data_IF_508953165104
#
_entry.id   IF_508953165104
#
_cell.length_a   1.000
_cell.length_b   1.000
_cell.length_c   1.000
_cell.angle_alpha   90.00
_cell.angle_beta   90.00
_cell.angle_gamma   90.00
#
_symmetry.space_group_name_H-M   'P 1'
#
loop_
_entity.id
_entity.type
_entity.pdbx_description
1 polymer ?
#
# COMPACT_ATOMS: atom_id res chain seq x y z
N UNK A 1 -3.57 28.73 22.76
CA UNK A 1 -2.98 27.48 22.65
C UNK A 1 -1.17 28.29 22.70
N UNK A 2 -0.79 27.66 23.38
CA UNK A 2 0.86 27.86 23.61
C UNK A 2 1.50 27.50 22.23
N UNK A 3 2.42 28.22 21.62
CA UNK A 3 3.73 26.85 21.15
C UNK A 3 4.54 26.39 21.61
N UNK A 4 5.01 25.52 21.48
CA UNK A 4 5.87 24.65 21.87
C UNK A 4 5.88 23.58 21.17
N UNK A 5 7.05 22.56 21.25
CA UNK A 5 7.43 21.27 21.08
C UNK A 5 6.89 20.53 20.82
N UNK A 6 5.20 20.37 21.80
CA UNK A 6 3.97 19.07 21.87
C UNK A 6 2.99 20.07 20.89
N UNK A 7 3.09 21.40 20.75
CA UNK A 7 1.97 21.94 19.63
C UNK A 7 2.17 22.34 18.65
N UNK A 8 3.63 22.32 17.97
CA UNK A 8 3.67 22.72 16.70
C UNK A 8 3.24 22.22 15.78
N UNK A 9 2.96 20.71 15.93
CA UNK A 9 2.83 19.78 14.62
C UNK A 9 0.99 20.21 14.59
N UNK A 10 0.21 20.25 15.34
CA UNK A 10 -0.92 21.36 15.11
C UNK A 10 -1.04 22.73 14.67
N UNK A 11 -0.05 23.00 14.99
CA UNK A 11 0.15 24.64 14.05
C UNK A 11 0.25 24.92 12.76
N UNK A 12 1.20 24.09 12.23
CA UNK A 12 1.73 23.31 11.13
C UNK A 12 0.63 23.15 10.21
N UNK A 13 -0.32 22.27 11.15
CA UNK A 13 -1.84 21.56 10.48
C UNK A 13 -2.34 22.65 9.93
N UNK A 14 -2.81 23.69 10.82
CA UNK A 14 -3.42 24.66 11.19
C UNK A 14 -3.05 25.58 9.63
N UNK A 15 -1.69 25.51 9.66
CA UNK A 15 -1.23 26.74 8.57
C UNK A 15 -1.53 26.14 7.30
N UNK A 16 -1.66 24.76 6.89
CA UNK A 16 -1.63 23.89 5.57
C UNK A 16 -3.25 24.32 5.42
N UNK A 17 -3.92 24.15 6.64
CA UNK A 17 -5.21 24.53 6.11
C UNK A 17 -5.77 25.81 6.55
N UNK A 18 -4.72 26.90 6.54
CA UNK A 18 -5.58 28.54 6.32
C UNK A 18 -6.13 28.70 7.07
N UNK A 19 -5.91 28.38 8.86
CA UNK A 19 -6.55 28.46 10.01
C UNK A 19 -5.93 29.65 10.82
N UNK A 20 -4.12 29.80 10.59
CA UNK A 20 -3.85 30.38 11.13
C UNK A 20 -4.21 31.95 11.23
N UNK A 21 -4.20 32.82 12.00
CA UNK A 21 -3.83 34.46 12.03
C UNK A 21 -2.72 34.74 11.20
N UNK A 22 -2.42 36.01 10.98
CA UNK A 22 -1.31 36.70 10.23
C UNK A 22 -0.14 37.27 12.48
N UNK A 23 -1.03 36.77 12.83
CA UNK A 23 -0.01 36.80 14.05
C UNK A 23 0.64 35.39 14.73
N UNK A 24 0.13 34.56 14.41
CA UNK A 24 0.13 33.47 14.78
C UNK A 24 0.82 32.61 13.78
N UNK A 25 0.91 33.02 12.59
CA UNK A 25 2.23 32.78 11.47
C UNK A 25 3.15 33.37 12.22
N UNK A 26 3.48 34.58 12.15
CA UNK A 26 4.34 35.17 12.52
C UNK A 26 5.18 34.69 14.41
N UNK A 27 4.40 34.04 14.85
CA UNK A 27 5.09 33.39 15.90
C UNK A 27 5.42 32.26 15.83
N UNK A 28 5.13 30.99 14.67
CA UNK A 28 5.08 30.09 14.10
C UNK A 28 6.81 30.05 13.86
N UNK A 29 6.56 31.16 12.96
CA UNK A 29 7.85 31.25 11.67
C UNK A 29 9.12 31.90 12.81
N UNK A 30 9.15 32.46 13.87
CA UNK A 30 10.08 32.68 14.40
C UNK A 30 10.41 31.21 15.83
N UNK A 31 9.54 30.85 15.74
CA UNK A 31 9.61 29.58 16.92
C UNK A 31 10.40 28.51 15.89
N UNK A 32 10.28 28.40 14.13
CA UNK A 32 10.68 27.30 13.82
C UNK A 32 12.29 27.88 13.24
N UNK A 33 12.35 29.25 13.49
CA UNK A 33 13.74 29.82 13.11
C UNK A 33 14.63 29.52 13.99
N UNK A 34 14.06 29.34 15.34
CA UNK A 34 14.83 29.03 16.80
C UNK A 34 14.85 27.68 17.05
N UNK A 35 13.96 27.03 16.48
CA UNK A 35 14.34 25.52 16.53
C UNK A 35 14.42 24.72 15.13
N UNK A 36 15.47 24.54 14.68
CA UNK A 36 15.73 24.24 12.99
C UNK A 36 15.54 22.81 12.00
N UNK A 37 15.67 21.83 13.68
CA UNK A 37 14.85 20.68 13.96
C UNK A 37 13.73 20.48 13.56
N UNK A 38 12.92 21.24 13.88
CA UNK A 38 11.46 21.02 13.64
C UNK A 38 11.08 21.69 12.66
N UNK A 39 11.77 22.30 11.89
CA UNK A 39 11.51 22.73 10.76
C UNK A 39 11.46 21.88 9.90
N UNK A 40 9.71 21.71 9.45
CA UNK A 40 10.12 20.39 8.44
C UNK A 40 10.94 20.99 6.96
N UNK A 41 11.09 22.05 6.60
CA UNK A 41 11.57 22.52 5.59
C UNK A 41 10.64 22.19 4.21
N UNK A 42 10.66 22.72 3.36
CA UNK A 42 10.08 22.20 2.25
C UNK A 42 9.98 20.55 2.25
N UNK A 43 9.46 19.82 3.38
CA UNK A 43 9.29 18.53 2.92
C UNK A 43 8.05 18.02 2.41
N UNK A 44 7.41 19.11 1.51
CA UNK A 44 6.56 19.30 0.69
C UNK A 44 7.40 18.63 -0.96
N UNK A 45 8.58 18.60 -1.39
CA UNK A 45 9.66 18.21 -1.57
C UNK A 45 10.30 16.49 -1.30
N UNK A 46 9.30 15.56 -1.15
CA UNK A 46 10.15 14.66 -1.14
C UNK A 46 11.12 14.55 -2.18
N UNK A 47 12.28 13.90 -2.08
CA UNK A 47 13.13 13.77 -2.39
C UNK A 47 13.26 13.03 -4.23
N UNK A 48 13.36 13.88 -4.90
CA UNK A 48 12.88 13.59 -6.40
C UNK A 48 14.19 12.76 -6.81
N UNK A 49 13.90 11.91 -6.85
CA UNK A 49 15.15 10.81 -7.80
C UNK A 49 14.84 11.29 -9.13
N UNK A 50 15.43 11.66 -9.64
CA UNK A 50 15.88 11.84 -11.48
C UNK A 50 15.72 10.45 -12.10
N UNK A 51 14.28 9.61 -11.78
CA UNK A 51 14.67 8.43 -13.07
C UNK A 51 14.91 8.96 -14.54
N UNK A 52 16.13 9.45 -14.84
CA UNK A 52 16.43 9.26 -16.12
C UNK A 52 15.41 8.50 -17.03
N UNK A 53 15.23 8.46 -18.72
CA UNK A 53 15.00 7.95 -19.55
C UNK A 53 14.69 6.46 -19.06
N UNK A 54 13.47 5.99 -18.34
CA UNK A 54 13.38 4.16 -17.90
C UNK A 54 13.85 3.87 -19.18
N UNK A 55 13.55 2.49 -19.18
CA UNK A 55 13.78 1.52 -20.42
C UNK A 55 12.35 1.58 -21.09
N UNK A 56 12.14 2.11 -22.16
CA UNK A 56 10.85 1.88 -22.68
C UNK A 56 10.33 -0.26 -22.91
N UNK A 57 9.29 0.08 -21.77
CA UNK A 57 8.91 -1.35 -21.62
C UNK A 57 7.67 -1.32 -22.31
N UNK A 58 6.86 -2.15 -23.31
CA UNK A 58 5.59 -2.16 -23.42
C UNK A 58 4.48 -3.07 -22.16
N UNK A 59 3.91 -1.87 -22.01
CA UNK A 59 3.24 -1.87 -20.88
C UNK A 59 1.91 -2.87 -20.87
N UNK A 60 1.96 -3.38 -22.35
CA UNK A 60 1.04 -4.46 -22.45
C UNK A 60 1.31 -5.76 -21.70
N UNK A 61 2.71 -5.98 -21.74
CA UNK A 61 3.35 -7.26 -21.14
C UNK A 61 2.61 -7.11 -19.16
N UNK A 62 2.59 -6.08 -19.21
CA UNK A 62 2.61 -5.92 -17.21
C UNK A 62 0.73 -6.20 -17.19
N UNK A 63 -0.25 -6.72 -18.09
CA UNK A 63 -1.81 -6.77 -17.78
C UNK A 63 -1.34 -8.69 -17.67
N UNK A 64 -2.17 -8.53 -16.53
CA UNK A 64 -2.66 -10.26 -16.05
C UNK A 64 -3.86 -10.45 -16.00
N UNK A 65 -4.58 -11.26 -16.48
CA UNK A 65 -5.24 -12.00 -15.83
C UNK A 65 -5.87 -12.53 -14.38
N UNK A 66 -6.88 -12.39 -13.68
CA UNK A 66 -6.76 -12.78 -11.92
C UNK A 66 -8.27 -13.01 -12.42
N UNK A 67 -8.72 -14.78 -12.12
CA UNK A 67 -7.58 -15.91 -11.63
C UNK A 67 -7.01 -16.15 -12.91
N UNK A 68 -5.82 -16.85 -12.98
CA UNK A 68 -5.02 -17.04 -14.05
C UNK A 68 -5.21 -18.21 -14.80
N UNK A 69 -5.29 -17.61 -15.68
CA UNK A 69 -6.20 -18.64 -17.56
C UNK A 69 -5.08 -19.29 -17.92
N UNK A 70 -5.53 -20.30 -18.68
CA UNK A 70 -4.85 -21.49 -19.33
C UNK A 70 -4.11 -22.50 -18.43
N UNK A 71 -2.97 -23.45 -18.29
CA UNK A 71 -2.27 -24.35 -17.76
C UNK A 71 -1.19 -23.69 -16.65
N UNK A 72 -0.56 -24.08 -15.83
CA UNK A 72 0.56 -23.75 -14.62
C UNK A 72 1.82 -23.53 -15.41
N UNK A 73 2.33 -22.90 -15.61
CA UNK A 73 3.81 -23.03 -15.74
C UNK A 73 4.63 -22.18 -14.73
N UNK A 74 6.13 -22.02 -14.64
CA UNK A 74 6.85 -21.49 -13.89
C UNK A 74 6.48 -19.73 -13.80
N UNK A 75 5.98 -18.88 -14.61
CA UNK A 75 5.73 -17.58 -15.10
C UNK A 75 4.84 -17.43 -14.43
N UNK A 76 3.90 -17.90 -14.33
CA UNK A 76 1.77 -18.15 -13.66
C UNK A 76 2.13 -18.90 -12.31
N UNK A 77 2.92 -19.88 -11.95
CA UNK A 77 2.88 -20.51 -10.55
C UNK A 77 2.38 -19.51 -9.60
N UNK A 78 3.03 -18.62 -9.07
CA UNK A 78 2.37 -17.60 -7.93
C UNK A 78 1.14 -17.27 -7.83
N UNK A 79 0.39 -17.14 -9.17
CA UNK A 79 -0.87 -17.00 -9.70
C UNK A 79 -1.78 -17.92 -9.86
N UNK A 80 -1.43 -19.01 -9.67
CA UNK A 80 -2.37 -20.69 -9.14
C UNK A 80 -2.57 -20.82 -8.54
N UNK A 81 -1.03 -20.15 -7.06
CA UNK A 81 -1.10 -20.53 -5.74
C UNK A 81 -1.83 -19.54 -4.94
N UNK A 82 -1.81 -18.52 -5.42
CA UNK A 82 -3.16 -17.65 -5.03
C UNK A 82 -4.06 -17.74 -5.55
N UNK A 83 -4.72 -18.07 -6.35
CA UNK A 83 -6.09 -18.05 -6.26
C UNK A 83 -6.46 -19.89 -5.95
N UNK A 84 -5.65 -20.94 -5.94
CA UNK A 84 -6.07 -21.78 -4.98
C UNK A 84 -6.21 -21.44 -3.70
N UNK A 85 -5.59 -20.56 -3.13
CA UNK A 85 -5.82 -20.13 -1.67
C UNK A 85 -6.95 -19.69 -1.28
N UNK A 86 -7.49 -18.51 -3.14
CA UNK A 86 -8.72 -17.62 -2.72
C UNK A 86 -9.58 -18.98 -2.97
N UNK A 87 -9.91 -19.79 -3.46
CA UNK A 87 -10.47 -20.97 -3.92
C UNK A 87 -10.99 -20.53 -5.38
N UNK A 88 -10.46 -19.79 -6.16
CA UNK A 88 -10.81 -18.86 -7.39
C UNK A 88 -10.38 -19.74 -9.13
N UNK A 89 -9.33 -21.25 -7.99
CA UNK A 89 -9.55 -22.01 -9.58
C UNK A 89 -10.67 -22.94 -9.65
N UNK A 90 -10.99 -23.17 -11.00
CA UNK A 90 -11.95 -24.34 -11.03
C UNK A 90 -11.40 -25.50 -10.90
N UNK A 91 -12.28 -26.66 -11.31
CA UNK A 91 -11.64 -27.57 -10.67
C UNK A 91 -11.04 -29.00 -11.69
N UNK A 92 -10.80 -27.90 -12.79
CA UNK A 92 -9.87 -28.42 -14.09
C UNK A 92 -8.59 -27.50 -13.52
N UNK A 93 -8.44 -26.62 -13.37
CA UNK A 93 -7.25 -25.80 -13.02
C UNK A 93 -6.49 -26.44 -11.64
N UNK A 94 -7.25 -26.98 -10.81
CA UNK A 94 -6.57 -27.00 -9.50
C UNK A 94 -6.01 -28.74 -9.65
N UNK A 95 -6.45 -29.93 -11.10
CA UNK A 95 -6.36 -30.75 -11.27
C UNK A 95 -5.06 -30.61 -12.02
N UNK A 96 -4.89 -29.50 -12.87
CA UNK A 96 -3.67 -29.19 -13.76
C UNK A 96 -2.26 -29.00 -12.45
N UNK A 97 -2.75 -28.08 -11.90
CA UNK A 97 -1.72 -27.39 -10.64
C UNK A 97 -1.50 -28.40 -10.16
N UNK A 98 -1.98 -29.53 -9.77
CA UNK A 98 -1.33 -30.40 -8.76
C UNK A 98 -0.50 -31.49 -9.69
N UNK A 99 -0.78 -31.57 -10.59
CA UNK A 99 -0.11 -32.66 -11.60
C UNK A 99 1.14 -31.86 -12.02
N UNK A 100 0.85 -30.87 -12.31
CA UNK A 100 2.48 -30.03 -12.03
C UNK A 100 3.58 -29.49 -11.17
N UNK A 101 2.69 -29.87 -9.62
CA UNK A 101 3.68 -29.94 -8.21
C UNK A 101 3.73 -31.15 -8.00
N UNK A 102 3.50 -32.38 -8.75
CA UNK A 102 3.69 -33.28 -8.90
C UNK A 102 4.95 -34.09 -9.58
N UNK A 103 4.76 -33.17 -10.52
CA UNK A 103 6.13 -33.75 -11.25
C UNK A 103 7.53 -32.69 -10.90
N UNK A 104 7.32 -32.02 -10.11
CA UNK A 104 8.56 -30.75 -9.86
C UNK A 104 8.08 -30.51 -8.44
N UNK A 105 8.98 -31.29 -7.56
CA UNK A 105 9.16 -31.15 -6.47
C UNK A 105 9.64 -30.33 -5.75
N UNK A 106 10.72 -29.95 -6.44
CA UNK A 106 11.25 -28.61 -6.44
C UNK A 106 10.38 -27.42 -5.82
N UNK A 107 9.72 -27.48 -6.20
CA UNK A 107 8.24 -26.37 -6.35
C UNK A 107 7.35 -26.43 -5.10
N UNK A 108 7.89 -27.42 -4.55
CA UNK A 108 7.17 -27.72 -2.95
C UNK A 108 7.30 -26.85 -2.21
N UNK A 109 8.51 -26.31 -1.76
CA UNK A 109 8.81 -25.51 -1.06
C UNK A 109 8.27 -23.98 -1.35
N UNK A 110 8.06 -23.98 -2.54
CA UNK A 110 7.38 -21.95 -2.70
C UNK A 110 6.07 -22.88 -2.77
N UNK A 111 4.94 -23.58 -2.80
CA UNK A 111 3.86 -23.94 -2.45
C UNK A 111 3.63 -23.55 -0.94
N UNK A 112 4.31 -24.23 -0.50
CA UNK A 112 4.40 -23.93 1.59
C UNK A 112 4.67 -22.92 1.93
N UNK A 113 5.42 -21.86 1.29
CA UNK A 113 5.54 -20.50 1.66
C UNK A 113 4.44 -19.70 1.40
N UNK A 114 3.78 -19.79 0.54
CA UNK A 114 2.77 -19.25 -0.08
C UNK A 114 1.59 -19.67 0.88
N UNK A 115 0.85 -21.29 1.23
CA UNK A 115 0.44 -21.28 2.48
C UNK A 115 0.63 -20.40 3.61
N UNK A 116 2.07 -20.59 4.18
CA UNK A 116 2.11 -19.91 5.35
C UNK A 116 2.20 -18.18 5.16
N UNK A 117 1.71 -17.94 3.81
CA UNK A 117 1.77 -16.45 3.91
C UNK A 117 0.20 -15.79 4.31
N UNK A 118 -0.92 -16.90 4.01
CA UNK A 118 -2.02 -16.67 4.22
C UNK A 118 -2.55 -16.31 5.45
N UNK A 119 -3.36 -15.01 5.59
CA UNK A 119 -3.52 -14.34 6.61
C UNK A 119 -5.29 -15.15 6.34
N UNK A 120 -5.75 -15.18 7.08
CA UNK A 120 -7.65 -15.52 7.37
C UNK A 120 -8.30 -14.01 7.40
N UNK A 121 -9.08 -13.68 6.56
CA UNK A 121 -9.37 -12.60 7.11
C UNK A 121 -10.66 -12.46 8.13
N UNK A 122 -9.85 -11.51 9.22
CA UNK A 122 -10.80 -10.93 10.42
C UNK A 122 -11.62 -10.26 9.90
N UNK A 123 -12.92 -10.70 9.76
CA UNK A 123 -14.31 -10.30 10.05
C UNK A 123 -14.58 -8.56 10.75
N UNK A 124 -13.68 -7.86 10.66
CA UNK A 124 -14.05 -6.42 11.63
C UNK A 124 -15.35 -6.33 11.34
N UNK A 125 -16.16 -6.36 11.85
CA UNK A 125 -17.44 -5.46 11.40
C UNK A 125 -17.34 -4.11 11.82
N UNK A 126 -17.68 -3.52 10.47
CA UNK A 126 -17.97 -1.70 10.78
C UNK A 126 -18.34 -1.41 11.49
N UNK A 127 -18.11 -0.61 13.03
CA UNK A 127 -19.27 0.13 13.38
C UNK A 127 -20.20 1.01 12.51
N UNK A 128 -21.30 0.62 12.84
CA UNK A 128 -22.44 1.00 11.53
C UNK A 128 -22.31 2.48 11.51
N UNK A 129 -23.09 2.06 9.23
CA UNK A 129 -23.09 3.58 8.61
C UNK A 129 -23.61 4.93 9.42
N UNK A 130 -24.08 4.76 10.60
CA UNK A 130 -24.73 5.85 11.42
C UNK A 130 -23.54 6.87 11.32
N UNK A 131 -22.53 6.88 11.60
CA UNK A 131 -21.49 8.10 11.40
C UNK A 131 -21.10 8.52 10.27
N UNK A 132 -21.44 7.60 8.94
CA UNK A 132 -21.13 8.67 7.88
C UNK A 132 -21.94 9.79 6.89
N UNK A 133 -23.27 9.81 8.11
CA UNK A 133 -24.33 10.66 7.62
C UNK A 133 -23.96 11.99 7.80
N UNK A 134 -23.34 12.89 7.51
CA UNK A 134 -23.43 14.37 7.49
C UNK A 134 -24.46 14.63 7.51
N UNK A 135 -25.09 15.08 8.81
CA UNK A 135 -26.31 15.96 9.20
C UNK A 135 -26.12 17.50 8.48
N UNK A 136 -27.26 17.67 7.57
CA UNK A 136 -27.31 18.53 6.84
C UNK A 136 -28.44 19.76 7.62
#
# INVERSE_FOLDING_TARGET
>A
MKLDRTTYEAWLLDRIEGRLTPDQERELAAFLLANPDLDPGDQDELPRVDAGPGPAFDKEFLKQDLPPTGAPDLRNLDLFLVARMEGDLSAQQEAALTAFLMERPELDLEARRMAAAHVPADHLPYPSEVDLRRTS
#
